data_IF_604178032781
#
_entry.id   IF_604178032781
#
_cell.length_a   1.000
_cell.length_b   1.000
_cell.length_c   1.000
_cell.angle_alpha   90.00
_cell.angle_beta   90.00
_cell.angle_gamma   90.00
#
_symmetry.space_group_name_H-M   'P 1'
#
loop_
_entity.id
_entity.type
_entity.pdbx_description
1 polymer ?
#
# COMPACT_ATOMS: atom_id res chain seq x y z
N UNK A 1 12.12 5.04 -35.71
CA UNK A 1 11.81 4.22 -34.77
C UNK A 1 10.41 4.04 -34.27
N UNK A 2 10.11 3.25 -33.64
CA UNK A 2 8.44 3.09 -32.86
C UNK A 2 8.12 3.67 -31.80
N UNK A 3 7.47 4.73 -31.80
CA UNK A 3 7.33 6.03 -30.55
C UNK A 3 7.35 4.65 -29.39
N UNK A 4 7.80 4.55 -28.23
CA UNK A 4 7.66 3.96 -27.37
C UNK A 4 6.12 3.80 -26.32
N UNK A 5 5.79 2.93 -26.84
CA UNK A 5 4.14 2.73 -25.96
C UNK A 5 4.57 3.34 -24.26
N UNK A 6 3.54 4.73 -23.92
CA UNK A 6 3.55 5.42 -22.45
C UNK A 6 3.74 3.79 -21.81
N UNK A 7 4.64 4.08 -20.81
CA UNK A 7 4.34 2.69 -19.48
C UNK A 7 3.46 2.99 -18.69
N UNK A 8 2.14 3.37 -18.94
CA UNK A 8 1.22 3.64 -18.21
C UNK A 8 0.69 3.05 -16.64
N UNK A 9 0.74 2.23 -16.98
CA UNK A 9 0.74 0.95 -15.72
C UNK A 9 2.01 1.29 -14.57
N UNK A 10 3.02 1.38 -14.82
CA UNK A 10 4.03 1.93 -13.75
C UNK A 10 4.18 3.44 -13.77
N UNK A 11 3.71 4.32 -14.60
CA UNK A 11 3.52 5.51 -14.05
C UNK A 11 2.38 6.21 -13.05
N UNK A 12 1.23 5.29 -13.40
CA UNK A 12 0.21 5.22 -12.25
C UNK A 12 0.59 4.50 -10.83
N UNK A 13 0.87 3.28 -11.01
CA UNK A 13 2.20 3.09 -9.69
C UNK A 13 2.55 4.01 -8.70
N UNK A 14 3.49 5.07 -9.86
CA UNK A 14 4.18 5.86 -9.24
C UNK A 14 3.52 6.61 -8.74
N UNK A 15 2.86 7.19 -9.64
CA UNK A 15 1.66 8.79 -9.09
C UNK A 15 0.64 7.89 -7.69
N UNK A 16 0.48 7.30 -7.51
CA UNK A 16 -0.10 6.55 -6.19
C UNK A 16 0.53 5.94 -4.93
N UNK A 17 2.11 5.91 -5.16
CA UNK A 17 2.58 5.37 -4.26
C UNK A 17 3.89 6.88 -4.13
N UNK A 18 4.00 7.14 -5.13
CA UNK A 18 5.42 8.40 -4.98
C UNK A 18 6.80 7.84 -5.22
N UNK A 19 6.75 6.79 -5.12
CA UNK A 19 8.12 6.34 -5.66
C UNK A 19 7.89 4.60 -6.67
N UNK A 20 8.80 4.46 -6.64
CA UNK A 20 9.42 3.04 -7.73
C UNK A 20 11.31 2.81 -7.69
N UNK A 21 11.11 1.41 -7.00
CA UNK A 21 12.38 0.97 -7.27
C UNK A 21 12.55 0.27 -8.51
N UNK A 22 14.24 -0.08 -8.61
CA UNK A 22 14.43 -1.19 -9.80
C UNK A 22 14.16 -2.25 -9.46
N UNK A 23 13.91 -2.55 -8.51
CA UNK A 23 13.56 -4.30 -8.19
C UNK A 23 11.88 -4.52 -8.34
N UNK A 24 11.17 -3.42 -7.78
CA UNK A 24 9.52 -3.48 -7.84
C UNK A 24 9.15 -3.35 -9.25
N UNK A 25 10.70 -2.46 -10.22
CA UNK A 25 10.04 -2.11 -11.37
C UNK A 25 10.41 -3.74 -12.55
N UNK A 26 11.67 -4.74 -12.09
CA UNK A 26 12.10 -5.57 -12.98
C UNK A 26 11.01 -6.93 -12.43
N UNK A 27 10.56 -6.43 -11.19
CA UNK A 27 9.41 -7.74 -10.58
C UNK A 27 8.10 -7.52 -11.60
N UNK A 28 7.30 -6.43 -11.61
CA UNK A 28 6.23 -6.17 -11.82
C UNK A 28 5.70 -5.20 -13.07
N UNK A 29 6.57 -4.60 -13.43
CA UNK A 29 6.34 -3.71 -14.86
C UNK A 29 7.34 -4.23 -15.59
N UNK A 30 8.72 -4.56 -16.01
CA UNK A 30 9.76 -5.08 -16.88
C UNK A 30 8.55 -6.54 -17.90
N UNK A 31 9.02 -6.17 -19.03
CA UNK A 31 8.33 -7.28 -20.16
C UNK A 31 8.84 -8.33 -20.09
N UNK A 32 9.91 -8.51 -19.55
CA UNK A 32 11.30 -9.79 -19.72
C UNK A 32 12.27 -8.74 -20.47
N UNK A 33 13.32 -9.66 -20.90
CA UNK A 33 14.20 -9.46 -21.88
C UNK A 33 15.81 -10.01 -21.12
N UNK A 34 16.91 -9.43 -21.44
CA UNK A 34 18.38 -9.59 -20.93
C UNK A 34 18.26 -9.00 -20.00
N UNK A 35 19.12 -8.74 -18.87
CA UNK A 35 19.54 -8.04 -18.21
C UNK A 35 20.25 -6.51 -18.67
N UNK A 36 20.81 -6.58 -19.42
CA UNK A 36 21.22 -5.43 -20.79
C UNK A 36 20.06 -4.81 -20.90
N UNK A 37 18.94 -5.30 -21.57
CA UNK A 37 17.86 -4.86 -22.16
C UNK A 37 16.94 -4.46 -20.85
N UNK A 38 16.97 -5.07 -19.80
CA UNK A 38 16.16 -4.77 -18.31
C UNK A 38 17.13 -2.67 -17.91
N UNK A 39 18.42 -3.21 -18.06
CA UNK A 39 19.27 -1.77 -17.63
C UNK A 39 18.81 -0.86 -18.74
N UNK A 40 18.74 -1.04 -19.95
CA UNK A 40 18.76 -0.21 -21.35
C UNK A 40 17.04 0.54 -21.14
N UNK A 41 16.13 -0.44 -20.73
CA UNK A 41 14.77 0.10 -20.40
C UNK A 41 14.85 0.94 -19.12
N UNK A 42 15.04 0.41 -18.02
CA UNK A 42 15.56 1.41 -16.69
C UNK A 42 15.52 2.98 -17.16
N UNK A 43 16.92 2.97 -17.77
CA UNK A 43 17.42 3.97 -18.45
C UNK A 43 16.41 4.78 -19.23
N UNK A 44 16.10 4.29 -19.99
CA UNK A 44 15.17 4.73 -21.30
C UNK A 44 14.11 5.84 -20.70
N UNK A 45 13.74 5.12 -19.38
CA UNK A 45 12.30 5.69 -18.76
C UNK A 45 12.54 6.96 -18.13
N UNK A 46 14.09 7.07 -17.34
CA UNK A 46 14.90 8.28 -16.92
C UNK A 46 14.81 9.49 -18.45
N UNK A 47 15.86 8.67 -19.31
CA UNK A 47 16.15 9.82 -20.57
C UNK A 47 14.90 10.46 -21.17
N UNK A 48 14.11 9.56 -21.35
CA UNK A 48 12.40 10.36 -21.83
C UNK A 48 11.87 10.96 -20.73
N UNK A 49 12.09 11.44 -19.79
CA UNK A 49 11.83 12.29 -18.24
C UNK A 49 10.25 11.89 -17.84
N UNK A 50 9.72 10.24 -17.96
CA UNK A 50 9.04 10.09 -17.06
C UNK A 50 9.45 9.45 -15.87
N UNK A 51 10.82 9.27 -15.08
CA UNK A 51 11.29 9.07 -14.09
C UNK A 51 12.27 10.22 -14.05
N UNK A 52 12.69 10.37 -12.93
CA UNK A 52 13.74 11.16 -12.28
C UNK A 52 14.34 10.23 -10.41
N UNK A 53 15.85 10.11 -10.65
CA UNK A 53 15.90 9.85 -9.46
C UNK A 53 15.55 10.65 -8.27
N UNK A 54 15.21 9.73 -6.86
CA UNK A 54 14.65 10.49 -5.75
C UNK A 54 15.52 11.75 -5.30
N UNK A 55 15.33 12.84 -4.73
CA UNK A 55 15.78 13.77 -4.28
C UNK A 55 16.84 14.14 -2.65
N UNK A 56 16.57 12.86 -2.37
CA UNK A 56 17.62 11.91 -1.16
C UNK A 56 18.79 11.28 -2.35
N UNK A 57 19.51 11.63 -2.41
CA UNK A 57 20.72 10.89 -3.19
C UNK A 57 21.46 9.97 -2.35
N UNK A 58 20.75 9.69 -1.59
CA UNK A 58 21.56 8.15 -0.87
C UNK A 58 20.77 6.68 -1.11
N UNK A 59 19.40 7.07 -1.64
CA UNK A 59 18.85 6.29 -2.29
C UNK A 59 18.97 6.01 -3.59
N UNK A 60 20.19 4.83 -4.26
CA UNK A 60 20.39 4.49 -5.06
C UNK A 60 18.91 3.58 -5.97
N UNK A 61 18.70 3.45 -6.80
CA UNK A 61 17.61 3.34 -7.50
C UNK A 61 16.00 2.87 -7.02
N UNK A 62 15.85 4.40 -6.72
CA UNK A 62 14.63 4.81 -5.66
C UNK A 62 14.42 6.21 -6.81
N UNK A 63 13.32 5.70 -7.99
CA UNK A 63 13.15 7.24 -8.84
C UNK A 63 11.31 7.14 -8.55
N UNK A 64 11.03 8.85 -8.61
CA UNK A 64 10.04 9.45 -8.58
C UNK A 64 9.84 9.69 -10.37
N UNK A 65 8.23 10.05 -10.23
CA UNK A 65 7.72 11.08 -11.03
C UNK A 65 8.24 12.36 -11.91
N UNK A 66 9.07 12.34 -13.20
CA UNK A 66 9.26 14.05 -13.33
C UNK A 66 8.06 14.53 -13.76
N UNK A 67 7.67 15.04 -12.44
CA UNK A 67 6.45 16.14 -13.16
C UNK A 67 6.49 17.04 -13.86
N UNK A 68 8.00 17.59 -13.83
CA UNK A 68 7.95 18.84 -14.97
C UNK A 68 7.94 18.35 -16.62
N UNK A 69 8.58 17.07 -16.79
CA UNK A 69 8.53 16.64 -17.90
C UNK A 69 7.55 15.70 -18.23
N UNK A 70 6.96 15.21 -17.23
CA UNK A 70 5.74 14.36 -17.55
C UNK A 70 4.51 15.18 -17.08
N UNK A 71 3.63 16.15 -17.44
CA UNK A 71 2.71 17.25 -16.86
C UNK A 71 0.98 16.61 -16.36
N UNK A 72 0.53 16.79 -15.39
CA UNK A 72 -0.62 15.98 -15.19
C UNK A 72 -2.03 15.44 -15.29
N UNK A 73 -2.11 15.78 -17.18
CA UNK A 73 -2.87 15.51 -17.47
C UNK A 73 -3.10 14.47 -17.72
N UNK A 74 -2.23 13.42 -17.49
CA UNK A 74 -1.99 11.96 -18.32
C UNK A 74 -2.10 10.75 -17.24
N UNK A 75 -2.83 10.93 -16.19
CA UNK A 75 -2.93 9.96 -15.05
C UNK A 75 -4.12 9.47 -14.44
N UNK A 76 -4.44 8.42 -14.98
CA UNK A 76 -6.00 7.79 -14.36
C UNK A 76 -6.43 8.11 -13.14
N UNK A 77 -5.21 8.20 -11.65
CA UNK A 77 -5.53 8.40 -10.59
C UNK A 77 -5.88 9.38 -10.29
N UNK A 78 -5.57 11.00 -10.79
CA UNK A 78 -5.97 12.40 -10.24
C UNK A 78 -4.67 12.96 -9.97
N UNK A 79 -4.37 13.44 -9.02
CA UNK A 79 -3.03 14.23 -8.63
C UNK A 79 -2.33 13.33 -7.98
N UNK A 80 -1.20 13.13 -8.44
CA UNK A 80 0.38 12.55 -8.13
C UNK A 80 0.25 12.81 -6.10
N UNK A 81 0.71 11.42 -6.16
CA UNK A 81 0.95 11.65 -4.29
C UNK A 81 2.30 12.35 -4.17
N UNK A 82 2.56 12.87 -2.94
CA UNK A 82 3.91 13.86 -2.69
C UNK A 82 5.24 12.41 -2.93
N UNK A 83 6.46 12.51 -2.80
CA UNK A 83 7.22 11.37 -3.03
C UNK A 83 7.20 11.32 -1.51
N UNK A 84 7.54 9.45 -1.33
CA UNK A 84 7.85 9.06 -0.16
C UNK A 84 8.73 9.38 0.66
N UNK A 85 9.08 9.78 1.70
CA UNK A 85 10.10 10.11 2.84
C UNK A 85 11.21 8.65 2.83
N UNK A 86 12.50 9.01 3.15
CA UNK A 86 13.53 8.02 2.75
C UNK A 86 12.99 6.77 4.05
N UNK A 87 12.49 7.38 5.15
CA UNK A 87 12.51 6.46 6.52
C UNK A 87 11.35 5.52 5.90
N UNK A 88 10.35 6.28 5.22
CA UNK A 88 9.42 5.33 4.97
C UNK A 88 9.44 4.37 3.63
N UNK A 89 10.64 4.27 2.68
CA UNK A 89 10.49 3.12 1.66
C UNK A 89 10.97 1.91 2.09
N UNK A 90 11.51 1.68 2.82
CA UNK A 90 11.64 0.40 3.18
C UNK A 90 10.34 -0.36 3.96
N UNK A 91 9.45 0.33 4.56
CA UNK A 91 8.39 -0.01 4.73
C UNK A 91 7.22 -0.37 3.60
N UNK A 92 7.17 0.72 2.71
CA UNK A 92 6.33 1.13 1.64
C UNK A 92 6.83 -0.35 1.01
N UNK A 93 7.69 -0.25 0.53
CA UNK A 93 8.11 -1.14 -0.35
C UNK A 93 7.76 -2.97 -0.26
N UNK A 94 7.67 -2.94 1.20
CA UNK A 94 7.04 -4.48 1.25
C UNK A 94 5.79 -4.32 1.63
N UNK A 95 4.98 -3.51 1.82
CA UNK A 95 3.63 -3.19 1.95
C UNK A 95 2.95 -3.32 0.06
N UNK A 96 3.91 -2.38 -0.59
CA UNK A 96 3.49 -2.50 -2.19
C UNK A 96 3.87 -3.80 -3.19
N UNK A 97 5.24 -4.39 -2.41
CA UNK A 97 5.45 -5.49 -3.50
C UNK A 97 3.95 -6.54 -2.81
N UNK A 98 3.79 -7.00 -1.82
CA UNK A 98 2.37 -8.01 -1.37
C UNK A 98 1.18 -7.52 -1.72
N UNK A 99 1.02 -6.15 -1.92
CA UNK A 99 0.17 -5.95 -2.85
C UNK A 99 -0.38 -6.01 -4.50
N UNK A 100 0.48 -5.60 -4.79
CA UNK A 100 1.08 -5.93 -6.33
C UNK A 100 0.83 -7.55 -6.66
N UNK A 101 1.21 -8.52 -5.75
CA UNK A 101 1.20 -9.72 -5.92
C UNK A 101 -0.32 -10.29 -6.16
N UNK A 102 -0.93 -9.70 -4.99
CA UNK A 102 -1.87 -9.81 -4.29
C UNK A 102 -3.18 -9.68 -5.54
N UNK A 103 -2.89 -8.60 -6.37
CA UNK A 103 -3.49 -7.72 -7.51
C UNK A 103 -3.51 -8.59 -8.73
N UNK A 104 -1.92 -9.18 -8.90
CA UNK A 104 -2.02 -10.18 -10.15
C UNK A 104 -2.52 -11.36 -9.60
N UNK A 105 -2.69 -12.21 -8.33
CA UNK A 105 -3.45 -12.55 -8.29
C UNK A 105 -5.01 -12.64 -8.18
N UNK A 106 -5.63 -11.63 -8.45
CA UNK A 106 -7.10 -11.50 -8.46
C UNK A 106 -8.04 -11.35 -7.31
N UNK A 107 -6.92 -11.45 -6.20
CA UNK A 107 -7.48 -11.36 -4.78
C UNK A 107 -7.59 -9.86 -4.00
N UNK A 108 -6.85 -9.05 -4.65
CA UNK A 108 -6.90 -7.30 -4.35
C UNK A 108 -7.48 -6.87 -6.03
N UNK A 109 -9.02 -6.04 -6.06
CA UNK A 109 -9.49 -5.46 -7.24
C UNK A 109 -8.99 -4.06 -7.36
N UNK A 110 -9.02 -3.54 -6.25
CA UNK A 110 -8.74 -2.37 -6.41
C UNK A 110 -8.01 -1.62 -4.57
N UNK A 111 -7.21 -0.45 -4.67
CA UNK A 111 -6.15 -0.63 -3.41
C UNK A 111 -6.35 1.08 -3.57
N UNK A 112 -6.21 1.40 -2.69
CA UNK A 112 -5.56 3.09 -2.16
C UNK A 112 -4.60 3.62 -1.17
N UNK A 113 -3.98 3.99 -1.38
CA UNK A 113 -2.64 4.52 -0.18
C UNK A 113 -2.60 5.20 1.09
N UNK A 114 -2.31 5.59 1.90
CA UNK A 114 -2.61 6.21 2.96
C UNK A 114 -2.32 7.69 2.30
N UNK A 115 -1.44 8.06 1.18
CA UNK A 115 -1.13 9.30 0.83
C UNK A 115 -2.34 9.62 -0.32
N UNK A 116 -3.22 8.83 -1.00
CA UNK A 116 -4.00 9.19 -2.01
C UNK A 116 -4.77 9.37 -0.49
N UNK A 117 -5.70 8.41 -0.10
CA UNK A 117 -6.39 8.61 1.16
C UNK A 117 -6.76 10.42 1.68
N UNK A 118 -5.35 10.57 2.01
CA UNK A 118 -5.60 12.03 2.08
C UNK A 118 -5.61 12.93 1.52
N UNK A 119 -5.02 12.56 0.70
CA UNK A 119 -5.10 13.83 -0.78
C UNK A 119 -6.63 13.98 -1.44
N UNK A 120 -7.21 12.81 -0.84
CA UNK A 120 -8.45 13.00 -1.84
C UNK A 120 -9.54 13.49 -0.79
N UNK A 121 -9.59 13.29 0.44
CA UNK A 121 -10.16 14.20 1.74
C UNK A 121 -9.46 15.62 1.76
N UNK A 122 -8.68 15.87 1.89
CA UNK A 122 -8.23 17.33 1.51
C UNK A 122 -8.44 17.93 0.35
N UNK A 123 -8.84 17.48 -0.50
CA UNK A 123 -9.48 18.29 -1.85
C UNK A 123 -10.88 18.22 -1.48
N UNK A 124 -11.59 17.37 -1.81
CA UNK A 124 -13.24 17.39 -1.32
C UNK A 124 -13.76 18.12 -0.34
N UNK A 125 -13.17 18.39 0.82
CA UNK A 125 -13.31 19.08 2.01
C UNK A 125 -13.05 20.30 1.97
N UNK A 126 -11.88 20.67 1.68
CA UNK A 126 -10.98 22.09 2.02
C UNK A 126 -10.67 21.55 3.06
N UNK A 127 -10.17 20.50 3.63
CA UNK A 127 -9.99 20.47 4.86
C UNK A 127 -8.25 20.80 5.28
N UNK A 128 -8.11 21.31 6.11
CA UNK A 128 -6.79 21.74 6.80
C UNK A 128 -6.09 20.31 7.19
N UNK A 129 -5.34 19.46 7.19
CA UNK A 129 -4.53 18.83 7.30
C UNK A 129 -3.91 18.78 9.10
N UNK A 130 -4.12 20.33 9.80
CA UNK A 130 -3.61 20.30 10.54
C UNK A 130 -4.65 20.26 11.88
N UNK A 131 -6.21 20.41 11.49
CA UNK A 131 -7.19 19.88 12.24
C UNK A 131 -7.50 18.58 12.62
N UNK A 132 -6.85 17.83 11.42
CA UNK A 132 -7.38 16.18 11.43
C UNK A 132 -5.46 15.94 11.87
N UNK A 133 -4.97 16.30 12.37
CA UNK A 133 -3.37 15.70 12.79
C UNK A 133 -3.83 13.93 13.79
N UNK A 134 -4.65 13.92 14.17
CA UNK A 134 -4.84 12.96 14.97
C UNK A 134 -5.77 11.81 14.22
N UNK A 135 -6.17 12.20 12.86
CA UNK A 135 -6.94 10.96 12.35
C UNK A 135 -5.91 9.55 11.62
N UNK A 136 -6.06 8.47 12.24
CA UNK A 136 -5.73 7.49 11.11
C UNK A 136 -6.10 6.88 10.54
N UNK A 137 -5.32 6.61 9.38
CA UNK A 137 -5.41 6.41 8.31
C UNK A 137 -5.06 5.28 8.03
N UNK A 138 -5.38 3.91 7.15
CA UNK A 138 -5.05 2.63 6.93
C UNK A 138 -4.04 3.07 5.72
N UNK A 139 -2.71 2.46 6.04
CA UNK A 139 -1.40 2.32 5.38
C UNK A 139 -1.59 2.16 3.74
N UNK A 140 -2.66 0.98 4.09
CA UNK A 140 -3.44 0.52 2.45
C UNK A 140 -5.10 0.39 2.21
N UNK A 141 -5.91 0.35 1.95
CA UNK A 141 -7.01 0.07 1.68
C UNK A 141 -7.10 -1.14 0.58
N UNK A 142 -7.51 -1.55 0.29
CA UNK A 142 -7.94 -2.86 -0.23
C UNK A 142 -9.37 -2.98 -0.73
N UNK A 143 -9.50 -3.34 -2.23
CA UNK A 143 -11.08 -3.76 -2.09
C UNK A 143 -11.06 -5.35 -2.55
N UNK A 144 -11.44 -5.91 -1.98
CA UNK A 144 -11.74 -7.31 -2.06
C UNK A 144 -12.52 -8.02 -3.44
N UNK A 145 -12.57 -9.03 -3.91
CA UNK A 145 -13.96 -9.51 -4.86
C UNK A 145 -15.49 -9.62 -4.08
N UNK A 146 -14.99 -10.48 -3.03
CA UNK A 146 -16.22 -11.22 -1.93
C UNK A 146 -16.44 -10.68 -0.78
N UNK A 147 -16.13 -9.47 -0.30
CA UNK A 147 -16.01 -8.12 0.61
C UNK A 147 -16.97 -7.17 0.40
N UNK A 148 -17.83 -6.87 1.30
CA UNK A 148 -18.84 -6.08 1.20
C UNK A 148 -18.07 -3.94 1.50
N UNK A 149 -17.25 -4.46 1.93
CA UNK A 149 -16.21 -2.89 2.45
C UNK A 149 -14.64 -3.09 2.07
N UNK A 150 -13.89 -2.21 2.38
CA UNK A 150 -12.96 -2.51 1.83
C UNK A 150 -12.06 -2.75 3.31
N UNK A 151 -11.02 -4.20 3.17
CA UNK A 151 -10.16 -3.98 4.39
C UNK A 151 -8.64 -3.18 4.15
N UNK A 152 -8.41 -2.73 5.60
CA UNK A 152 -6.99 -2.34 5.89
C UNK A 152 -6.06 -3.17 5.92
N UNK A 153 -5.10 -2.43 5.13
CA UNK A 153 -3.81 -3.43 5.80
C UNK A 153 -2.61 -2.66 6.11
N UNK A 154 -2.26 -2.71 7.43
CA UNK A 154 -1.15 -2.18 8.11
C UNK A 154 0.51 -2.96 8.04
N UNK A 155 1.44 -2.11 7.93
CA UNK A 155 3.09 -2.83 8.08
C UNK A 155 3.62 -2.06 9.48
N UNK A 156 3.92 -2.94 10.35
CA UNK A 156 4.64 -3.05 11.53
C UNK A 156 5.73 -3.72 11.83
N UNK A 157 6.62 -2.89 10.95
CA UNK A 157 7.98 -3.30 11.02
C UNK A 157 9.05 -3.43 12.31
N UNK A 158 8.40 -1.93 13.45
CA UNK A 158 8.94 -1.85 14.63
C UNK A 158 7.65 -1.53 15.52
N UNK A 159 8.08 -1.46 16.89
CA UNK A 159 7.09 -2.01 17.88
C UNK A 159 6.93 -0.54 18.18
N UNK A 160 5.56 -0.43 17.99
CA UNK A 160 4.84 1.03 18.63
C UNK A 160 4.38 1.63 19.84
N UNK A 161 4.70 2.07 20.57
CA UNK A 161 3.77 2.68 22.17
C UNK A 161 2.48 1.35 22.54
N UNK A 162 2.36 1.04 23.26
CA UNK A 162 0.74 0.51 23.95
C UNK A 162 0.00 1.44 23.71
N UNK A 163 0.27 3.10 23.93
CA UNK A 163 -1.12 3.70 23.69
C UNK A 163 -1.27 4.29 21.75
N UNK A 164 -0.30 3.96 21.73
CA UNK A 164 -0.22 3.75 20.03
C UNK A 164 -0.97 3.00 19.19
N UNK A 165 -1.02 2.01 19.92
CA UNK A 165 -1.83 0.82 19.33
C UNK A 165 -3.08 0.65 19.78
N UNK A 166 -3.30 1.16 21.08
CA UNK A 166 -4.46 1.53 21.61
C UNK A 166 -5.58 2.31 20.51
N UNK A 167 -4.68 4.11 20.58
CA UNK A 167 -5.53 4.52 19.93
C UNK A 167 -5.79 4.12 18.25
N UNK A 168 -4.48 3.23 17.69
CA UNK A 168 -5.08 2.73 16.40
C UNK A 168 -6.38 1.54 16.23
N UNK A 169 -6.83 0.56 17.21
CA UNK A 169 -8.02 -0.08 17.56
C UNK A 169 -8.68 1.15 17.13
N UNK A 170 -8.82 1.70 19.01
CA UNK A 170 -9.62 3.18 18.75
C UNK A 170 -10.57 3.75 17.70
N UNK A 171 -9.67 4.20 16.24
CA UNK A 171 -9.59 4.51 15.57
C UNK A 171 -10.48 4.12 14.52
N UNK A 172 -9.83 2.09 14.09
CA UNK A 172 -10.55 1.10 13.68
C UNK A 172 -11.97 0.78 14.19
N UNK A 173 -12.20 0.96 15.26
CA UNK A 173 -13.45 0.72 16.15
C UNK A 173 -15.07 1.76 15.89
N UNK A 174 -14.15 2.82 15.03
CA UNK A 174 -15.06 3.74 14.78
C UNK A 174 -15.06 4.02 13.38
N UNK A 175 -14.57 3.20 12.54
CA UNK A 175 -14.43 3.28 10.76
C UNK A 175 -15.60 2.37 10.77
N UNK A 176 -16.53 2.67 10.17
CA UNK A 176 -17.75 1.61 10.22
C UNK A 176 -17.78 1.60 8.63
N UNK A 177 -16.58 1.97 7.93
CA UNK A 177 -16.61 1.89 6.14
C UNK A 177 -15.24 0.76 5.92
N UNK A 178 -14.83 0.30 7.09
CA UNK A 178 -13.77 -0.79 7.18
C UNK A 178 -13.79 -1.64 7.53
N UNK A 179 -14.29 -3.27 6.46
CA UNK A 179 -14.44 -4.30 6.61
C UNK A 179 -14.02 -5.63 7.25
N UNK A 180 -12.33 -4.90 7.70
CA UNK A 180 -11.03 -5.81 8.59
C UNK A 180 -10.15 -5.50 8.36
N UNK A 181 -8.88 -5.77 9.29
CA UNK A 181 -7.70 -5.29 9.58
C UNK A 181 -6.84 -6.27 9.47
N UNK A 182 -5.93 -6.11 8.34
CA UNK A 182 -4.34 -7.02 8.09
C UNK A 182 -3.40 -6.80 8.95
N UNK A 183 -2.70 -7.07 9.83
CA UNK A 183 -1.28 -6.26 10.27
C UNK A 183 -0.28 -7.19 9.70
N UNK A 184 0.21 -7.14 8.82
CA UNK A 184 2.03 -7.48 8.59
C UNK A 184 2.32 -7.25 9.89
N UNK A 185 3.24 -8.09 10.17
CA UNK A 185 4.20 -7.93 11.28
C UNK A 185 5.41 -8.23 11.25
N UNK A 186 6.77 -7.70 11.53
CA UNK A 186 8.15 -8.28 11.24
C UNK A 186 8.65 -9.02 12.45
N UNK A 187 8.24 -9.47 13.54
CA UNK A 187 7.98 -9.82 14.74
C UNK A 187 6.73 -10.21 15.81
N UNK A 188 6.74 -11.68 16.39
CA UNK A 188 5.46 -11.61 17.24
C UNK A 188 5.47 -10.79 18.22
N UNK A 189 6.20 -9.91 18.90
CA UNK A 189 6.21 -9.29 20.02
C UNK A 189 5.09 -8.40 19.37
N UNK A 190 5.30 -7.83 18.16
CA UNK A 190 4.42 -6.43 17.95
C UNK A 190 3.26 -7.10 17.56
N UNK A 191 2.70 -8.46 16.90
CA UNK A 191 1.33 -8.91 17.04
C UNK A 191 0.97 -9.15 18.43
N UNK A 192 1.71 -9.46 19.59
CA UNK A 192 1.16 -9.56 21.26
C UNK A 192 0.65 -8.27 21.46
N UNK A 193 1.79 -7.02 20.87
CA UNK A 193 1.06 -6.05 21.37
C UNK A 193 0.09 -5.34 21.03
N UNK A 194 -0.11 -5.71 19.56
CA UNK A 194 -1.46 -5.21 18.78
C UNK A 194 -2.68 -6.22 19.60
N UNK A 195 -2.43 -7.78 19.63
CA UNK A 195 -3.42 -8.21 20.41
C UNK A 195 -3.61 -7.71 22.04
N UNK A 196 -2.74 -6.69 22.48
CA UNK A 196 -3.06 -6.42 23.93
C UNK A 196 -3.74 -5.43 23.89
N UNK A 197 -3.88 -4.48 22.72
CA UNK A 197 -4.19 -3.14 22.86
C UNK A 197 -5.91 -3.65 22.17
N UNK A 198 -6.05 -4.78 21.12
CA UNK A 198 -7.42 -5.18 21.00
C UNK A 198 -8.59 -5.53 22.10
N UNK A 199 -7.33 -6.06 23.44
CA UNK A 199 -8.04 -6.25 24.67
C UNK A 199 -7.82 -4.93 25.28
N UNK A 200 -7.80 -4.42 25.27
CA UNK A 200 -7.42 -3.16 26.85
C UNK A 200 -8.63 -2.19 25.82
N UNK A 201 -9.02 -2.05 24.60
CA UNK A 201 -9.51 -1.14 23.95
C UNK A 201 -10.68 -1.63 23.74
N UNK A 202 -11.25 -2.88 24.25
CA UNK A 202 -12.82 -3.77 23.97
C UNK A 202 -12.93 -3.35 22.51
N UNK A 203 -11.80 -4.23 21.38
CA UNK A 203 -11.88 -3.75 20.21
C UNK A 203 -13.04 -4.58 19.60
N UNK A 204 -14.35 -4.31 18.90
CA UNK A 204 -15.32 -5.49 18.21
C UNK A 204 -14.64 -6.45 17.08
N UNK A 205 -14.59 -7.61 17.59
CA UNK A 205 -13.79 -8.35 16.47
C UNK A 205 -14.89 -9.04 15.38
N UNK A 206 -16.05 -8.48 16.08
CA UNK A 206 -17.35 -9.67 15.25
C UNK A 206 -17.48 -8.33 14.11
N UNK A 207 -17.50 -6.93 14.87
CA UNK A 207 -17.76 -6.24 13.44
C UNK A 207 -16.67 -5.39 12.23
N UNK A 208 -15.34 -5.76 13.13
CA UNK A 208 -14.58 -5.24 12.00
C UNK A 208 -13.12 -6.10 12.73
N UNK A 209 -13.48 -7.68 11.78
CA UNK A 209 -12.21 -8.63 12.18
C UNK A 209 -10.51 -8.19 12.04
N UNK A 210 -9.73 -8.77 12.33
CA UNK A 210 -8.47 -8.92 12.99
C UNK A 210 -7.53 -9.91 12.05
N UNK A 211 -6.58 -10.00 11.14
CA UNK A 211 -6.27 -10.80 11.00
C UNK A 211 -4.36 -10.15 10.69
N UNK A 212 -3.44 -11.56 11.23
CA UNK A 212 -2.26 -10.70 11.33
C UNK A 212 -1.18 -12.02 10.39
N UNK A 213 -0.66 -11.54 9.58
CA UNK A 213 0.60 -12.49 8.73
C UNK A 213 2.04 -11.93 9.31
N UNK A 214 3.05 -12.51 8.94
CA UNK A 214 4.04 -12.84 9.17
C UNK A 214 5.08 -12.03 8.11
N UNK A 215 5.72 -11.19 8.59
CA UNK A 215 6.34 -10.12 7.24
C UNK A 215 6.94 -11.26 5.92
N UNK A 216 7.92 -12.05 6.70
CA UNK A 216 8.14 -13.86 6.36
C UNK A 216 7.42 -14.11 5.40
N UNK A 217 6.00 -14.47 5.58
CA UNK A 217 4.66 -14.76 5.15
C UNK A 217 4.59 -14.02 3.98
N UNK A 218 4.63 -12.63 4.32
CA UNK A 218 3.83 -11.62 3.38
C UNK A 218 5.11 -11.37 2.43
N UNK A 219 6.23 -11.72 2.15
CA UNK A 219 7.06 -11.98 1.35
C UNK A 219 7.21 -12.98 0.01
N UNK A 220 7.16 -14.28 1.31
CA UNK A 220 7.36 -15.23 0.31
C UNK A 220 6.13 -15.73 -0.32
N UNK A 221 4.94 -16.03 0.20
CA UNK A 221 3.65 -16.39 -0.19
C UNK A 221 2.12 -15.25 0.10
N UNK A 222 2.63 -13.97 -0.25
CA UNK A 222 1.61 -13.22 0.34
C UNK A 222 0.28 -13.74 -0.18
N UNK A 223 0.00 -14.16 -1.62
CA UNK A 223 -1.60 -14.47 -1.86
C UNK A 223 -2.28 -15.74 -0.89
N UNK A 224 -0.82 -16.86 -0.59
CA UNK A 224 -1.78 -17.87 0.02
C UNK A 224 -1.63 -17.19 1.75
N UNK A 225 -0.63 -16.87 1.83
CA UNK A 225 -1.23 -15.96 3.63
C UNK A 225 -2.10 -15.47 3.68
N UNK A 226 -2.65 -14.42 2.84
CA UNK A 226 -3.77 -13.25 2.73
C UNK A 226 -5.08 -14.40 2.84
N UNK A 227 -4.74 -15.53 1.79
CA UNK A 227 -5.92 -16.01 1.39
C UNK A 227 -6.44 -16.80 2.97
N UNK A 228 -5.60 -17.77 3.56
CA UNK A 228 -5.58 -18.41 4.96
C UNK A 228 -6.32 -17.28 5.87
N UNK A 229 -5.74 -15.94 5.81
CA UNK A 229 -6.79 -15.15 6.95
C UNK A 229 -7.92 -14.66 6.43
N UNK A 230 -7.78 -13.77 5.66
CA UNK A 230 -8.69 -13.16 5.25
C UNK A 230 -10.02 -13.80 4.34
N UNK A 231 -9.66 -14.86 3.70
CA UNK A 231 -10.56 -15.68 3.24
C UNK A 231 -11.80 -16.54 4.01
N UNK A 232 -11.83 -17.04 5.23
CA UNK A 232 -12.41 -17.37 6.55
C UNK A 232 -13.28 -16.06 6.77
N UNK A 233 -12.66 -14.73 6.81
CA UNK A 233 -13.36 -13.61 7.33
C UNK A 233 -14.24 -13.15 6.37
N UNK A 234 -14.17 -12.91 5.29
CA UNK A 234 -14.70 -12.29 4.20
C UNK A 234 -16.33 -13.19 3.88
N UNK A 235 -16.24 -14.87 4.24
CA UNK A 235 -17.45 -15.41 4.05
C UNK A 235 -18.49 -14.99 5.02
N UNK A 236 -19.64 -14.37 4.68
CA UNK A 236 -21.01 -13.77 5.77
C UNK A 236 -21.34 -15.32 6.19
N UNK A 237 -22.10 -15.10 7.21
CA UNK A 237 -22.69 -16.43 8.04
C UNK A 237 -24.19 -16.62 7.17
N UNK A 238 -25.01 -15.81 5.97
CA UNK A 238 -26.14 -16.16 5.34
C UNK A 238 -25.62 -16.97 4.35
N UNK A 239 -24.68 -17.35 4.54
CA UNK A 239 -24.73 -19.21 3.30
C UNK A 239 -24.62 -20.27 3.77
N UNK A 240 -24.73 -20.62 5.16
CA UNK A 240 -24.51 -21.17 6.19
C UNK A 240 -26.15 -22.11 6.53
N UNK A 241 -26.77 -21.74 5.69
CA UNK A 241 -28.63 -22.44 6.00
C UNK A 241 -28.98 -23.42 4.93
#
# INVERSE_FOLDING_TARGET
>A
MPKHERPTELLNFVAKTGFITRDLWLEFFFKGGSERWAYQSWRNLHDAGYLTPHPTGCLKDVSILDLKRCPRGEWFYGKPVKPTFIDFIEHDLHLYRGILHLERCGLVRFWETEGKIKSRLGQEFGYNPHEYKNAKYPDVLVDLPNADRPWAVEMELSRKSTERYCRAMNAYASMKDVGGVVFVHKKDVIKNAILRAIKTTYFPLDETPVAFISLENWQTTPSQSFRNVVGPLCRHPANAA
#
